data_IF_209019955921
#
_entry.id   IF_209019955921
#
_cell.length_a   1.000
_cell.length_b   1.000
_cell.length_c   1.000
_cell.angle_alpha   90.00
_cell.angle_beta   90.00
_cell.angle_gamma   90.00
#
_symmetry.space_group_name_H-M   'P 1'
#
loop_
_entity.id
_entity.type
_entity.pdbx_description
1 polymer ?
#
# COMPACT_ATOMS: atom_id res chain seq x y z
N UNK A 1 32.51 7.03 -17.94
CA UNK A 1 31.78 7.20 -16.63
C UNK A 1 30.26 7.22 -17.45
N UNK A 2 29.48 6.48 -16.95
CA UNK A 2 27.92 6.37 -17.25
C UNK A 2 27.11 7.50 -16.43
N UNK A 3 26.00 8.21 -16.54
CA UNK A 3 25.39 9.09 -16.04
C UNK A 3 24.45 8.54 -14.71
N UNK A 4 24.08 7.30 -14.95
CA UNK A 4 23.23 6.75 -14.16
C UNK A 4 24.42 5.41 -13.10
N UNK A 5 24.18 5.18 -11.85
CA UNK A 5 24.73 4.22 -11.15
C UNK A 5 24.88 3.08 -11.91
N UNK A 6 25.90 2.27 -11.77
CA UNK A 6 25.92 0.44 -12.21
C UNK A 6 24.62 -0.12 -11.33
N UNK A 7 24.23 0.47 -10.15
CA UNK A 7 23.19 -0.60 -9.54
C UNK A 7 22.08 -0.17 -9.47
N UNK A 8 21.96 1.10 -10.65
CA UNK A 8 20.13 2.05 -10.29
C UNK A 8 19.39 0.72 -10.66
N UNK A 9 18.28 1.12 -10.28
CA UNK A 9 17.16 0.27 -10.18
C UNK A 9 15.92 0.51 -11.05
N UNK A 10 16.06 -0.40 -11.97
CA UNK A 10 15.04 0.15 -13.24
C UNK A 10 13.81 -1.39 -13.23
N UNK A 11 12.72 -0.89 -13.40
CA UNK A 11 11.60 -1.55 -13.05
C UNK A 11 10.09 -0.80 -13.19
N UNK A 12 9.18 -1.55 -12.96
CA UNK A 12 8.09 -1.48 -12.88
C UNK A 12 6.58 -1.52 -11.88
N UNK A 13 5.92 -0.64 -11.66
CA UNK A 13 5.17 -0.75 -10.39
C UNK A 13 3.84 -0.55 -10.73
N UNK A 14 2.84 -1.72 -9.38
CA UNK A 14 1.77 -1.87 -9.67
C UNK A 14 1.10 -1.93 -8.15
N UNK A 15 -0.11 -1.64 -7.75
CA UNK A 15 -0.79 -2.50 -6.57
C UNK A 15 -1.65 -3.70 -6.68
N UNK A 16 -1.60 -4.79 -5.46
CA UNK A 16 -2.25 -6.24 -5.55
C UNK A 16 -3.27 -6.01 -5.98
N UNK A 17 -4.67 -5.06 -5.22
CA UNK A 17 -5.40 -4.77 -5.56
C UNK A 17 -6.11 -4.31 -7.22
N UNK A 18 -4.93 -3.50 -7.45
CA UNK A 18 -5.14 -3.51 -8.87
C UNK A 18 -5.04 -4.44 -10.05
N UNK A 19 -4.23 -5.38 -9.93
CA UNK A 19 -3.99 -6.71 -10.98
C UNK A 19 -4.22 -7.87 -10.40
N UNK A 20 -4.20 -8.15 -9.03
CA UNK A 20 -4.23 -9.57 -8.74
C UNK A 20 -5.18 -10.21 -9.61
N UNK A 21 -6.20 -9.69 -8.69
CA UNK A 21 -7.94 -10.28 -8.83
C UNK A 21 -8.13 -11.40 -7.60
N UNK A 22 -8.83 -12.04 -8.43
CA UNK A 22 -8.75 -13.74 -7.39
C UNK A 22 -9.36 -13.18 -6.02
N UNK A 23 -10.44 -12.32 -5.84
CA UNK A 23 -10.58 -11.51 -4.80
C UNK A 23 -10.94 -12.14 -3.61
N UNK A 24 -11.62 -13.57 -3.93
CA UNK A 24 -12.17 -14.46 -2.89
C UNK A 24 -11.64 -15.85 -2.96
N UNK A 25 -10.33 -15.68 -3.63
CA UNK A 25 -9.64 -17.17 -3.64
C UNK A 25 -8.58 -17.45 -2.16
N UNK A 26 -8.38 -18.82 -1.99
CA UNK A 26 -7.31 -18.90 -1.15
C UNK A 26 -7.32 -18.26 0.28
N UNK A 27 -8.53 -17.82 0.53
CA UNK A 27 -9.27 -17.20 1.79
C UNK A 27 -8.72 -15.97 2.27
N UNK A 28 -8.53 -15.32 1.05
CA UNK A 28 -8.67 -13.64 1.05
C UNK A 28 -9.57 -13.43 1.28
N UNK A 29 -9.70 -12.00 2.53
CA UNK A 29 -10.81 -11.36 2.82
C UNK A 29 -11.54 -10.37 1.63
N UNK A 30 -11.98 -10.16 2.27
CA UNK A 30 -12.64 -8.52 1.08
C UNK A 30 -12.17 -7.24 1.74
N UNK A 31 -11.33 -6.86 0.86
CA UNK A 31 -10.96 -5.34 1.00
C UNK A 31 -11.93 -3.88 0.63
N UNK A 32 -11.52 -2.81 1.24
CA UNK A 32 -12.26 -1.75 0.65
C UNK A 32 -12.41 -1.65 -0.72
N UNK A 33 -11.16 -2.26 -1.36
CA UNK A 33 -11.46 -2.03 -2.78
C UNK A 33 -12.37 -3.06 -3.73
N UNK A 34 -12.95 -3.95 -3.24
CA UNK A 34 -14.09 -4.97 -2.99
C UNK A 34 -15.53 -4.55 -3.26
N UNK A 35 -15.59 -3.12 -2.43
CA UNK A 35 -17.07 -2.33 -2.66
C UNK A 35 -16.66 -1.35 -3.29
N UNK A 36 -15.67 -1.19 -3.68
CA UNK A 36 -15.26 0.38 -4.70
C UNK A 36 -15.41 0.41 -6.33
N UNK A 37 -16.96 -0.38 -6.93
CA UNK A 37 -16.87 -0.37 -8.47
C UNK A 37 -16.39 0.73 -9.28
N UNK A 38 -16.59 1.75 -8.64
CA UNK A 38 -16.63 3.38 -9.23
C UNK A 38 -15.02 4.11 -8.80
N UNK A 39 -13.94 3.23 -8.45
CA UNK A 39 -12.92 3.30 -7.47
C UNK A 39 -13.22 4.27 -6.61
N UNK A 40 -11.51 4.93 -5.87
CA UNK A 40 -11.87 5.65 -4.80
C UNK A 40 -12.63 7.33 -4.89
N UNK A 41 -12.88 7.91 -5.75
CA UNK A 41 -13.63 9.04 -6.14
C UNK A 41 -15.47 8.33 -6.35
N UNK A 42 -15.34 7.27 -6.52
CA UNK A 42 -17.25 6.41 -6.72
C UNK A 42 -17.14 5.95 -4.86
N UNK A 43 -19.19 5.90 -5.00
CA UNK A 43 -19.73 5.66 -3.85
C UNK A 43 -19.17 4.10 -3.41
N UNK A 44 -18.88 3.61 -2.32
CA UNK A 44 -18.60 2.17 -2.11
C UNK A 44 -20.70 1.43 -2.33
N UNK A 45 -20.12 0.31 -2.12
CA UNK A 45 -21.33 -0.91 -2.20
C UNK A 45 -21.14 -1.07 -0.87
N UNK A 46 -22.47 -1.93 -0.75
CA UNK A 46 -22.78 -2.63 0.55
C UNK A 46 -21.98 -4.59 0.70
N UNK A 47 -21.88 -4.65 -0.94
CA UNK A 47 -20.77 -5.95 -0.93
C UNK A 47 -20.52 -5.94 -2.71
N UNK A 48 -19.55 -6.75 -2.84
CA UNK A 48 -18.98 -6.72 -3.70
C UNK A 48 -20.09 -6.89 -5.13
N UNK A 49 -20.01 -6.03 -6.05
CA UNK A 49 -20.52 -6.44 -7.71
C UNK A 49 -19.95 -6.39 -8.54
N UNK A 50 -20.49 -7.21 -9.43
CA UNK A 50 -19.91 -8.41 -10.74
C UNK A 50 -19.20 -6.77 -11.64
N UNK A 51 -19.54 -5.89 -11.33
CA UNK A 51 -19.14 -4.66 -12.46
C UNK A 51 -17.76 -4.07 -11.95
N UNK A 52 -17.53 -4.54 -10.71
CA UNK A 52 -16.53 -3.67 -10.19
C UNK A 52 -15.03 -5.06 -10.80
N UNK A 53 -14.34 -4.32 -11.48
CA UNK A 53 -13.54 -4.61 -12.51
C UNK A 53 -12.11 -5.28 -11.39
N UNK A 54 -11.78 -5.10 -9.95
CA UNK A 54 -10.89 -5.27 -9.11
C UNK A 54 -10.82 -6.91 -8.66
N UNK A 55 -12.35 -7.20 -8.84
CA UNK A 55 -12.72 -8.68 -8.90
C UNK A 55 -11.99 -9.84 -9.05
N UNK A 56 -11.45 -9.46 -10.75
CA UNK A 56 -10.67 -10.20 -11.87
C UNK A 56 -9.61 -9.45 -11.84
N UNK A 57 -8.95 -8.58 -11.59
CA UNK A 57 -7.95 -7.60 -11.97
C UNK A 57 -7.24 -7.57 -13.65
N UNK A 58 -6.44 -8.10 -13.70
CA UNK A 58 -5.68 -8.55 -15.11
C UNK A 58 -5.38 -10.02 -14.81
N UNK A 59 -6.28 -10.66 -13.69
CA UNK A 59 -5.68 -12.02 -12.82
C UNK A 59 -4.45 -12.43 -12.70
N UNK A 60 -3.10 -11.22 -12.49
CA UNK A 60 -2.11 -11.45 -11.78
C UNK A 60 -1.59 -12.81 -11.12
N UNK A 61 -2.72 -12.73 -9.99
CA UNK A 61 -3.06 -13.88 -9.17
C UNK A 61 -2.28 -15.11 -9.64
N UNK A 62 -3.14 -15.91 -11.01
CA UNK A 62 -2.76 -16.64 -11.88
C UNK A 62 -1.80 -16.46 -12.69
N UNK A 63 -1.78 -15.31 -13.14
CA UNK A 63 -0.70 -15.21 -14.54
C UNK A 63 0.77 -14.81 -14.02
N UNK A 64 1.01 -14.16 -13.30
CA UNK A 64 2.47 -13.94 -12.61
C UNK A 64 3.15 -14.74 -13.16
N UNK A 65 3.41 -15.86 -13.05
CA UNK A 65 4.75 -16.25 -13.96
C UNK A 65 5.02 -15.59 -15.07
N UNK A 66 4.13 -16.00 -16.26
CA UNK A 66 3.86 -15.26 -17.54
C UNK A 66 4.15 -13.89 -17.18
N UNK A 67 3.60 -13.00 -16.77
CA UNK A 67 4.41 -11.52 -16.47
C UNK A 67 5.65 -11.48 -16.10
N UNK A 68 5.63 -12.05 -15.10
CA UNK A 68 7.21 -11.79 -14.99
C UNK A 68 8.06 -12.23 -15.61
N UNK A 69 7.41 -13.36 -16.57
CA UNK A 69 8.79 -13.21 -18.17
C UNK A 69 8.93 -12.42 -18.57
N UNK A 70 7.82 -11.29 -18.79
CA UNK A 70 7.94 -10.26 -19.87
C UNK A 70 8.59 -9.34 -18.87
N UNK A 71 9.01 -9.53 -17.81
CA UNK A 71 9.43 -8.41 -16.47
C UNK A 71 10.65 -8.67 -16.98
N UNK A 72 11.21 -9.84 -16.98
CA UNK A 72 12.75 -10.30 -17.24
C UNK A 72 12.97 -9.88 -18.78
N UNK A 73 11.98 -10.10 -20.05
CA UNK A 73 12.84 -9.62 -21.10
C UNK A 73 12.77 -8.23 -21.71
N UNK A 74 12.04 -7.41 -20.65
CA UNK A 74 12.72 -6.00 -20.71
C UNK A 74 13.69 -5.71 -19.92
N UNK A 75 14.08 -6.97 -18.97
CA UNK A 75 15.60 -6.24 -18.30
C UNK A 75 15.22 -5.58 -17.05
N UNK A 76 13.72 -5.97 -16.51
CA UNK A 76 14.52 -5.25 -15.18
C UNK A 76 14.90 -6.27 -13.67
N UNK A 77 15.48 -5.20 -12.94
CA UNK A 77 16.19 -5.28 -11.65
C UNK A 77 15.64 -5.16 -10.32
N UNK A 78 14.16 -4.41 -10.54
CA UNK A 78 13.52 -4.48 -9.23
C UNK A 78 11.88 -4.45 -9.85
N UNK A 79 10.98 -5.35 -9.35
CA UNK A 79 9.55 -4.57 -9.21
C UNK A 79 8.73 -4.34 -7.96
N UNK A 80 7.90 -3.10 -8.41
CA UNK A 80 6.97 -2.88 -7.01
C UNK A 80 5.66 -3.46 -7.18
N UNK A 81 5.15 -3.96 -5.83
CA UNK A 81 3.91 -4.33 -5.91
C UNK A 81 3.85 -4.14 -4.16
N UNK A 82 2.54 -4.34 -3.77
CA UNK A 82 1.81 -4.68 -2.74
C UNK A 82 1.60 -5.81 -2.38
N UNK A 83 1.51 -6.29 -0.66
CA UNK A 83 1.48 -7.51 -0.47
C UNK A 83 0.13 -6.86 0.19
N UNK A 84 -1.32 -7.60 -0.37
CA UNK A 84 -2.81 -7.67 0.33
C UNK A 84 -2.86 -7.95 1.27
N UNK A 85 -3.09 -6.96 2.30
CA UNK A 85 -3.58 -7.37 3.68
C UNK A 85 -4.51 -8.26 4.00
N UNK A 86 -5.85 -8.28 2.76
CA UNK A 86 -6.51 -9.29 3.47
C UNK A 86 -6.39 -10.17 2.59
N UNK A 87 -5.19 -10.79 2.15
CA UNK A 87 -4.80 -12.09 1.75
C UNK A 87 -4.06 -13.13 3.11
N UNK A 88 -3.14 -12.04 3.78
CA UNK A 88 -2.37 -12.69 5.13
C UNK A 88 -3.35 -12.34 6.13
N UNK A 89 -4.40 -11.32 6.14
CA UNK A 89 -5.70 -11.07 7.77
C UNK A 89 -6.37 -10.90 7.19
N UNK A 90 -7.90 -11.82 6.54
CA UNK A 90 -8.77 -11.74 5.71
C UNK A 90 -9.69 -10.66 6.82
N UNK A 91 -9.87 -10.71 7.97
CA UNK A 91 -10.62 -9.60 8.24
C UNK A 91 -9.88 -8.84 9.45
N UNK A 92 -8.24 -8.95 8.92
CA UNK A 92 -7.74 -8.36 9.81
C UNK A 92 -6.93 -8.42 11.56
N UNK A 93 -8.37 -8.89 12.09
CA UNK A 93 -8.18 -9.48 13.73
C UNK A 93 -7.85 -11.00 14.28
N UNK A 94 -7.64 -11.62 13.21
CA UNK A 94 -7.11 -13.19 13.51
C UNK A 94 -6.19 -12.89 14.25
N UNK A 95 -6.14 -14.41 15.44
CA UNK A 95 -4.62 -14.60 15.84
C UNK A 95 -3.48 -14.55 14.93
N UNK A 96 -3.89 -15.85 13.65
CA UNK A 96 -2.92 -16.46 12.70
C UNK A 96 -3.43 -15.99 11.31
N UNK A 97 -1.97 -16.02 11.42
CA UNK A 97 -2.22 -15.55 9.67
C UNK A 97 -2.60 -16.81 8.60
N UNK A 98 -3.63 -15.83 7.27
CA UNK A 98 -3.52 -16.91 6.29
C UNK A 98 -2.61 -17.67 5.86
N UNK A 99 -2.08 -18.92 5.93
CA UNK A 99 -0.88 -19.71 5.44
C UNK A 99 -1.01 -19.70 3.61
N UNK A 100 -2.03 -19.48 3.14
CA UNK A 100 -2.00 -19.72 1.61
C UNK A 100 -1.59 -18.53 0.85
N UNK A 101 -2.37 -17.12 1.64
CA UNK A 101 -2.11 -15.80 1.28
C UNK A 101 -0.33 -15.65 1.40
N UNK A 102 0.51 -16.42 2.73
CA UNK A 102 1.40 -16.12 2.80
C UNK A 102 2.12 -17.15 1.68
N UNK A 103 2.41 -18.44 1.56
CA UNK A 103 2.50 -18.98 0.34
C UNK A 103 2.29 -18.70 -0.81
N UNK A 104 1.78 -17.53 -1.60
CA UNK A 104 1.22 -17.42 -2.90
C UNK A 104 2.54 -15.99 -2.85
N UNK A 105 2.60 -15.44 -1.96
CA UNK A 105 3.95 -14.42 -1.96
C UNK A 105 5.37 -14.74 -2.10
N UNK A 106 5.26 -15.78 -1.30
CA UNK A 106 6.90 -16.75 -1.67
C UNK A 106 6.68 -17.55 -3.03
N UNK A 107 5.87 -17.64 -3.36
CA UNK A 107 5.80 -18.28 -4.91
C UNK A 107 5.98 -16.90 -5.50
N UNK A 108 5.38 -15.96 -5.83
CA UNK A 108 5.70 -14.48 -6.25
C UNK A 108 7.40 -14.38 -6.35
N UNK A 109 7.75 -14.03 -5.06
CA UNK A 109 8.55 -13.51 -4.87
C UNK A 109 10.33 -14.68 -5.19
N UNK A 110 9.71 -16.29 -5.08
CA UNK A 110 10.80 -16.62 -5.90
C UNK A 110 11.05 -16.66 -7.41
N UNK A 111 10.02 -16.35 -7.98
CA UNK A 111 9.43 -16.14 -9.67
C UNK A 111 10.43 -14.77 -9.72
N UNK A 112 10.34 -13.70 -8.86
CA UNK A 112 11.15 -12.85 -9.02
C UNK A 112 12.13 -12.96 -9.19
N UNK A 113 12.77 -13.38 -8.00
CA UNK A 113 14.65 -13.77 -7.77
C UNK A 113 14.80 -15.08 -9.05
N UNK A 114 14.17 -15.70 -9.37
CA UNK A 114 14.66 -16.88 -10.43
C UNK A 114 15.06 -15.73 -11.71
N UNK A 115 14.44 -14.46 -11.57
CA UNK A 115 14.74 -13.56 -12.74
C UNK A 115 15.98 -13.10 -12.51
N UNK A 116 16.50 -12.59 -11.27
CA UNK A 116 17.28 -11.69 -10.77
C UNK A 116 16.59 -10.38 -10.67
N UNK A 117 14.99 -10.47 -10.12
CA UNK A 117 14.28 -9.34 -9.73
C UNK A 117 14.32 -8.95 -8.46
N UNK A 118 14.77 -7.99 -7.70
CA UNK A 118 14.54 -7.36 -6.48
C UNK A 118 12.97 -7.33 -6.94
N UNK A 119 11.83 -7.77 -5.13
CA UNK A 119 11.11 -7.67 -5.03
C UNK A 119 11.18 -5.74 -3.94
N UNK A 120 10.31 -5.04 -4.37
CA UNK A 120 10.03 -3.98 -3.89
C UNK A 120 8.18 -3.66 -3.27
N UNK A 121 8.02 -3.67 -2.12
CA UNK A 121 7.08 -4.03 -1.17
C UNK A 121 6.39 -2.99 -0.39
N UNK A 122 4.98 -2.56 -1.11
CA UNK A 122 4.62 -1.67 -0.39
C UNK A 122 3.62 -2.52 0.73
N UNK A 123 3.72 -2.03 1.80
CA UNK A 123 2.78 -3.04 3.38
C UNK A 123 1.53 -2.54 2.91
N UNK A 124 1.01 -1.21 2.58
CA UNK A 124 -0.13 -0.98 3.07
C UNK A 124 -0.41 -0.25 1.72
N UNK A 125 -1.49 -0.36 0.44
CA UNK A 125 -1.50 0.36 -0.54
C UNK A 125 -2.74 -0.23 -0.94
N UNK A 126 -3.89 0.82 -0.07
CA UNK A 126 -5.32 1.41 -0.46
C UNK A 126 -6.46 -0.23 -0.07
N UNK A 127 -5.56 -0.76 0.65
CA UNK A 127 -6.48 -2.27 0.63
C UNK A 127 -6.29 -2.90 2.35
N UNK A 128 -6.80 -2.23 2.78
CA UNK A 128 -7.42 -2.56 4.32
C UNK A 128 -8.90 -3.57 4.18
N UNK A 129 -8.65 -4.28 5.27
CA UNK A 129 -9.39 -5.42 5.08
C UNK A 129 -10.56 -4.96 5.38
N UNK A 130 -11.91 -5.00 4.84
CA UNK A 130 -13.02 -4.18 5.01
C UNK A 130 -13.48 -4.52 6.13
N UNK A 131 -13.66 -5.51 7.05
CA UNK A 131 -13.74 -6.04 8.40
C UNK A 131 -13.40 -4.89 9.20
N UNK A 132 -12.28 -4.16 9.26
CA UNK A 132 -11.53 -3.30 9.79
C UNK A 132 -12.04 -2.06 9.87
N UNK A 133 -12.68 -1.77 8.63
CA UNK A 133 -12.97 -0.65 7.96
C UNK A 133 -14.60 -0.53 8.75
N UNK A 134 -15.11 -1.40 8.33
CA UNK A 134 -16.66 -1.33 9.10
C UNK A 134 -16.69 -1.57 10.48
N UNK A 135 -15.84 -2.10 11.64
CA UNK A 135 -16.06 -2.45 12.11
C UNK A 135 -15.32 -1.52 13.30
N UNK A 136 -14.20 -0.58 12.86
CA UNK A 136 -13.30 0.26 13.37
C UNK A 136 -13.51 1.26 12.38
N UNK A 137 -13.75 2.08 11.46
CA UNK A 137 -13.64 3.17 10.76
C UNK A 137 -12.63 2.91 10.40
N UNK A 138 -11.99 2.30 10.05
CA UNK A 138 -10.24 2.15 9.70
C UNK A 138 -9.75 3.22 10.75
N UNK A 139 -8.74 3.80 10.23
CA UNK A 139 -7.51 4.45 10.73
C UNK A 139 -7.86 5.78 12.16
N UNK A 140 -9.40 6.25 11.94
CA UNK A 140 -9.60 7.17 12.91
C UNK A 140 -9.51 6.55 14.32
N UNK A 141 -9.55 5.14 14.27
CA UNK A 141 -9.29 3.90 15.58
C UNK A 141 -7.77 3.72 16.08
N UNK A 142 -7.29 3.91 17.21
CA UNK A 142 -5.73 3.64 16.86
C UNK A 142 -5.38 2.40 17.40
N UNK A 143 -6.53 1.36 17.63
CA UNK A 143 -6.59 -0.25 17.48
C UNK A 143 -6.41 -0.45 15.85
N UNK A 144 -5.96 0.36 14.87
CA UNK A 144 -5.39 0.32 13.53
C UNK A 144 -3.99 -0.08 13.67
N UNK A 145 -3.02 0.69 14.77
CA UNK A 145 -1.97 0.23 14.62
C UNK A 145 -1.70 -1.08 14.46
N UNK A 146 -2.48 -1.44 15.79
CA UNK A 146 -1.75 -2.46 16.38
C UNK A 146 -2.19 -3.69 14.92
N UNK A 147 -3.20 -4.11 14.39
CA UNK A 147 -3.38 -4.80 13.64
C UNK A 147 -2.32 -4.67 12.69
N UNK A 148 -2.24 -3.56 12.23
CA UNK A 148 -0.82 -3.09 11.24
C UNK A 148 0.35 -3.69 11.26
N UNK A 149 0.67 -3.51 12.94
CA UNK A 149 1.57 -4.23 13.16
C UNK A 149 2.16 -5.66 13.06
N UNK A 150 0.98 -6.40 13.35
CA UNK A 150 0.63 -7.71 13.12
C UNK A 150 0.83 -8.27 12.25
N UNK A 151 0.17 -7.65 10.99
CA UNK A 151 0.23 -7.80 9.52
C UNK A 151 1.82 -7.57 9.33
N UNK A 152 2.41 -6.22 9.49
CA UNK A 152 3.55 -5.64 8.88
C UNK A 152 4.98 -7.01 9.34
N UNK A 153 4.63 -7.01 11.28
CA UNK A 153 5.61 -7.86 11.19
C UNK A 153 5.57 -9.45 11.19
N UNK A 154 4.13 -9.85 10.61
CA UNK A 154 4.22 -11.40 9.69
C UNK A 154 5.34 -11.50 8.45
N UNK A 155 4.80 -10.32 7.93
CA UNK A 155 5.05 -10.60 6.35
C UNK A 155 7.17 -10.11 6.72
N UNK A 156 6.97 -9.22 7.02
CA UNK A 156 8.88 -8.77 7.86
C UNK A 156 9.55 -9.77 7.93
N UNK A 157 8.83 -10.77 8.91
CA UNK A 157 9.70 -12.06 9.72
C UNK A 157 9.37 -13.31 8.04
N UNK A 158 8.36 -13.67 7.57
CA UNK A 158 8.20 -14.29 6.79
C UNK A 158 9.32 -13.99 5.34
N UNK A 159 9.63 -12.70 4.65
CA UNK A 159 10.35 -12.53 3.96
C UNK A 159 11.12 -11.71 4.03
N UNK A 160 11.95 -11.86 5.00
CA UNK A 160 13.36 -11.57 5.74
C UNK A 160 14.95 -11.86 4.87
N UNK A 161 14.58 -12.90 4.15
CA UNK A 161 15.52 -13.36 3.35
C UNK A 161 14.96 -12.97 1.66
N UNK A 162 14.11 -12.64 1.34
CA UNK A 162 13.45 -12.33 0.17
C UNK A 162 12.91 -11.13 -0.36
N UNK A 163 13.35 -10.10 0.57
CA UNK A 163 12.33 -8.57 0.74
C UNK A 163 13.34 -7.64 1.03
N UNK A 164 14.44 -6.88 0.57
CA UNK A 164 15.45 -6.14 0.98
C UNK A 164 14.11 -4.52 1.22
N UNK A 165 13.74 -4.46 -0.05
CA UNK A 165 13.15 -2.96 0.17
C UNK A 165 11.56 -2.43 0.31
N UNK A 166 11.19 -2.31 1.36
CA UNK A 166 9.82 -2.18 1.99
C UNK A 166 9.37 -0.74 1.97
N UNK A 167 8.18 -0.51 1.59
CA UNK A 167 7.27 1.30 1.86
C UNK A 167 6.24 0.66 3.14
N UNK A 168 6.24 1.80 3.99
CA UNK A 168 4.95 1.18 4.95
C UNK A 168 3.75 1.55 4.15
N UNK A 169 3.32 2.95 4.25
CA UNK A 169 2.23 3.44 3.34
C UNK A 169 2.36 3.90 2.05
N UNK A 170 1.00 3.82 1.21
CA UNK A 170 1.30 4.95 0.05
C UNK A 170 0.49 6.02 0.26
N UNK A 171 1.10 7.03 0.47
CA UNK A 171 0.64 8.49 0.56
C UNK A 171 -0.53 8.46 1.61
N UNK A 172 0.38 8.80 2.98
CA UNK A 172 -0.15 8.89 4.25
C UNK A 172 -1.44 9.92 3.96
N UNK A 173 -0.98 11.22 3.30
CA UNK A 173 -1.97 12.37 3.53
C UNK A 173 -2.87 12.45 2.72
N UNK A 174 -3.29 11.09 1.24
CA UNK A 174 -4.39 11.08 0.51
C UNK A 174 -5.50 10.36 1.38
N UNK A 175 -5.49 10.20 3.14
CA UNK A 175 -6.69 10.29 3.79
C UNK A 175 -7.38 11.25 3.99
N UNK A 176 -6.29 12.42 3.30
CA UNK A 176 -7.52 14.01 3.72
C UNK A 176 -8.45 14.13 2.50
N UNK A 177 -8.41 13.20 1.47
CA UNK A 177 -8.90 13.60 0.38
C UNK A 177 -10.05 11.71 -0.03
N UNK A 178 -9.36 10.87 0.33
CA UNK A 178 -9.84 9.80 0.45
C UNK A 178 -9.96 8.74 1.18
N UNK A 179 -10.56 9.13 2.41
CA UNK A 179 -10.73 8.45 3.64
C UNK A 179 -11.05 7.23 3.58
N UNK A 180 -12.04 7.15 3.21
CA UNK A 180 -12.57 5.60 3.13
C UNK A 180 -11.62 4.53 2.25
N UNK A 181 -11.12 4.98 0.47
CA UNK A 181 -10.25 4.24 0.24
C UNK A 181 -8.89 4.15 0.89
N UNK A 182 -8.07 5.46 1.37
CA UNK A 182 -6.78 5.23 1.90
C UNK A 182 -6.73 5.07 3.47
N UNK A 183 -7.47 5.29 3.93
CA UNK A 183 -7.73 5.10 5.70
C UNK A 183 -8.42 4.14 6.07
N UNK A 184 -9.78 3.34 5.35
CA UNK A 184 -10.41 2.65 5.36
C UNK A 184 -11.25 3.25 6.62
N UNK A 185 -11.88 4.77 6.04
CA UNK A 185 -12.50 5.57 6.99
C UNK A 185 -13.90 5.43 6.55
N UNK A 186 -15.00 3.97 7.55
CA UNK A 186 -16.81 4.40 6.97
C UNK A 186 -17.24 5.21 7.56
N UNK A 187 -16.78 6.51 7.38
CA UNK A 187 -17.72 7.82 7.73
C UNK A 187 -17.74 8.71 6.78
N UNK A 188 -19.11 9.14 6.39
CA UNK A 188 -19.70 9.93 5.39
C UNK A 188 -18.78 11.36 5.33
N UNK A 189 -17.77 11.94 3.96
CA UNK A 189 -16.75 13.00 4.34
C UNK A 189 -17.81 13.73 4.79
N UNK A 190 -18.91 14.38 5.09
CA UNK A 190 -19.34 15.47 5.52
C UNK A 190 -19.18 15.14 6.87
N UNK A 191 -19.41 13.89 7.40
CA UNK A 191 -19.22 13.69 9.19
C UNK A 191 -17.62 13.89 9.29
N UNK A 192 -16.35 13.81 8.76
CA UNK A 192 -15.03 13.92 9.36
C UNK A 192 -14.31 15.19 8.98
N UNK A 193 -14.60 15.67 10.11
CA UNK A 193 -13.74 16.80 10.85
C UNK A 193 -11.90 16.79 10.41
N UNK A 194 -11.38 17.70 10.02
CA UNK A 194 -10.03 18.22 9.67
C UNK A 194 -9.16 17.24 11.12
N UNK A 195 -9.97 17.61 12.07
CA UNK A 195 -9.09 16.79 13.08
C UNK A 195 -8.99 15.27 12.97
N UNK A 196 -10.27 14.78 12.77
CA UNK A 196 -10.20 13.46 12.63
C UNK A 196 -9.23 12.25 11.60
N UNK A 197 -8.98 13.50 10.69
CA UNK A 197 -8.57 13.16 9.29
C UNK A 197 -7.07 13.31 9.70
N UNK A 198 -6.41 14.14 10.41
CA UNK A 198 -4.98 14.08 11.22
C UNK A 198 -4.76 13.05 11.81
N UNK A 199 -6.04 13.08 13.15
CA UNK A 199 -5.40 11.86 14.03
C UNK A 199 -5.58 10.43 13.23
N UNK A 200 -6.08 10.81 12.06
CA UNK A 200 -6.24 8.73 11.18
C UNK A 200 -4.65 9.11 10.70
N UNK A 201 -4.12 10.14 10.20
CA UNK A 201 -2.83 10.07 9.67
C UNK A 201 -1.61 10.22 10.99
N UNK A 202 -1.87 10.53 11.91
CA UNK A 202 -1.00 10.60 13.23
C UNK A 202 -0.71 8.99 13.92
N UNK A 203 -1.96 7.99 13.68
CA UNK A 203 -1.90 6.89 13.93
C UNK A 203 -1.22 6.17 12.86
N UNK A 204 -1.23 6.24 11.32
CA UNK A 204 -0.54 5.72 10.77
C UNK A 204 0.90 5.96 10.24
N UNK A 205 1.54 7.37 10.64
CA UNK A 205 2.82 7.53 10.63
C UNK A 205 3.61 7.60 12.36
N UNK A 206 2.77 6.73 13.34
CA UNK A 206 3.22 6.33 14.19
C UNK A 206 3.39 4.42 14.05
N UNK A 207 2.27 4.45 13.36
CA UNK A 207 2.59 2.97 12.80
C UNK A 207 3.62 2.77 11.69
N UNK A 208 3.58 3.68 11.21
CA UNK A 208 4.83 3.61 9.77
C UNK A 208 6.24 3.67 10.88
N UNK A 209 6.08 4.29 11.68
CA UNK A 209 7.68 4.26 12.87
C UNK A 209 7.90 3.30 13.60
N UNK A 210 6.18 2.63 14.40
CA UNK A 210 6.90 1.09 14.83
C UNK A 210 6.93 0.14 13.64
N UNK A 211 6.69 -0.17 12.84
CA UNK A 211 6.82 -1.23 12.30
C UNK A 211 8.57 -0.79 11.09
N UNK A 212 9.04 0.62 11.11
CA UNK A 212 10.30 0.92 10.78
C UNK A 212 11.14 0.25 12.06
N UNK A 213 10.82 0.24 13.49
CA UNK A 213 11.91 -0.05 14.28
C UNK A 213 11.38 -1.84 14.14
N UNK A 214 10.39 -2.36 14.46
CA UNK A 214 10.20 -4.05 13.67
C UNK A 214 11.30 -5.09 12.58
N UNK A 215 11.14 -3.99 11.46
CA UNK A 215 11.66 -4.87 10.34
C UNK A 215 13.60 -4.19 10.91
N UNK A 216 13.67 -3.13 11.46
CA UNK A 216 15.39 -3.23 12.05
C UNK A 216 15.50 -4.11 13.17
N UNK A 217 14.20 -5.02 14.03
CA UNK A 217 14.82 -5.70 14.90
C UNK A 217 14.95 -7.16 13.98
N UNK A 218 14.31 -7.34 12.94
CA UNK A 218 14.45 -8.58 12.11
C UNK A 218 15.13 -8.83 11.59
N UNK A 219 15.62 -7.79 10.68
CA UNK A 219 16.57 -7.68 9.22
C UNK A 219 17.51 -6.57 9.23
N UNK A 220 18.72 -6.05 9.99
CA UNK A 220 19.67 -4.90 9.57
C UNK A 220 19.73 -4.38 8.29
N UNK A 221 19.75 -5.69 7.35
CA UNK A 221 19.74 -5.30 5.89
C UNK A 221 18.22 -4.52 5.17
N UNK A 222 17.03 -4.86 5.73
CA UNK A 222 16.15 -3.88 5.23
C UNK A 222 16.40 -2.29 5.10
N UNK A 223 15.96 -1.77 3.76
CA UNK A 223 15.15 -0.52 3.66
C UNK A 223 13.91 0.06 3.33
N UNK A 224 13.76 0.63 4.69
CA UNK A 224 12.20 0.88 4.75
C UNK A 224 12.30 2.40 4.37
N UNK A 225 11.45 2.94 3.59
CA UNK A 225 11.09 3.76 2.84
C UNK A 225 9.17 4.24 3.50
N UNK A 226 9.32 5.58 3.14
CA UNK A 226 7.68 6.51 3.27
C UNK A 226 7.92 6.41 1.81
N UNK A 227 6.73 6.52 1.21
CA UNK A 227 5.94 7.16 0.13
C UNK A 227 5.20 8.18 0.04
N UNK A 228 5.57 9.23 -0.71
CA UNK A 228 4.62 10.41 -0.45
C UNK A 228 4.34 10.76 -2.01
N UNK A 229 3.63 11.69 -2.46
CA UNK A 229 3.18 12.12 -3.82
C UNK A 229 4.22 13.55 -4.29
N UNK A 230 4.96 13.46 -4.94
CA UNK A 230 5.38 14.26 -5.48
C UNK A 230 4.88 15.66 -6.21
N UNK A 231 5.04 16.82 -5.92
CA UNK A 231 4.04 17.83 -6.55
C UNK A 231 4.72 19.23 -6.58
N UNK A 232 5.53 19.75 -7.37
CA UNK A 232 6.42 20.74 -7.29
C UNK A 232 5.27 21.49 -7.51
N UNK A 233 5.28 22.95 -6.61
CA UNK A 233 4.16 23.92 -6.99
C UNK A 233 5.03 25.30 -7.77
N UNK A 234 4.83 26.08 -8.83
CA UNK A 234 5.84 27.19 -9.27
C UNK A 234 4.82 28.60 -8.98
N UNK A 235 5.06 29.69 -8.51
CA UNK A 235 3.83 30.72 -8.53
C UNK A 235 4.38 30.98 -10.10
N UNK A 236 3.02 31.75 -10.02
CA UNK A 236 2.36 32.32 -11.26
C UNK A 236 3.26 33.53 -12.04
N UNK A 237 3.82 34.27 -10.47
CA UNK A 237 4.33 35.70 -11.22
C UNK A 237 5.60 35.38 -10.10
N UNK A 238 6.38 36.40 -10.29
CA UNK A 238 7.66 36.82 -9.72
C UNK A 238 7.03 37.40 -8.34
N UNK A 239 5.94 37.88 -8.06
CA UNK A 239 5.13 38.95 -7.48
C UNK A 239 5.02 37.83 -6.17
N UNK A 240 5.75 38.23 -5.11
CA UNK A 240 5.79 37.67 -3.83
C UNK A 240 4.92 37.05 -2.53
N UNK A 241 3.47 37.60 -3.13
CA UNK A 241 2.08 37.31 -2.64
C UNK A 241 2.04 35.42 -3.35
N UNK A 242 2.28 35.44 -4.55
CA UNK A 242 2.52 34.45 -5.54
C UNK A 242 3.22 33.55 -4.76
N UNK A 243 4.60 33.67 -4.55
CA UNK A 243 5.76 33.09 -3.94
C UNK A 243 5.36 32.14 -2.24
N UNK A 244 4.87 33.35 -1.88
CA UNK A 244 4.45 33.12 -0.52
C UNK A 244 3.08 31.56 -0.89
N UNK A 245 2.10 32.56 -1.45
CA UNK A 245 1.22 31.31 -1.95
C UNK A 245 1.57 29.73 -2.26
N UNK A 246 2.66 29.50 -3.10
CA UNK A 246 3.05 28.44 -3.83
C UNK A 246 3.95 27.62 -2.39
N UNK A 247 4.79 28.68 -1.56
CA UNK A 247 5.54 27.94 -0.24
C UNK A 247 4.48 27.30 0.50
N UNK A 248 3.42 28.06 0.93
CA UNK A 248 2.28 27.45 1.95
C UNK A 248 1.45 26.79 1.23
N UNK A 249 0.99 26.08 0.17
CA UNK A 249 0.89 24.80 -0.62
C UNK A 249 1.99 24.02 -0.19
N UNK A 250 2.83 23.79 -0.44
CA UNK A 250 3.76 22.91 -0.64
C UNK A 250 3.96 22.37 0.77
N UNK A 251 3.83 23.38 1.55
CA UNK A 251 3.87 22.63 3.09
C UNK A 251 2.64 21.91 3.34
N UNK A 252 1.31 21.93 2.85
CA UNK A 252 0.17 20.88 2.68
C UNK A 252 0.99 19.67 2.57
N UNK A 253 1.64 19.08 1.82
CA UNK A 253 2.77 18.09 1.42
C UNK A 253 3.66 17.55 2.20
N UNK A 254 4.67 18.45 2.10
CA UNK A 254 6.04 18.42 3.08
C UNK A 254 5.86 17.73 4.39
N UNK A 255 5.13 18.58 5.24
CA UNK A 255 4.33 18.24 6.75
C UNK A 255 4.48 16.44 6.73
N UNK A 256 4.25 15.38 5.50
CA UNK A 256 4.03 14.12 5.49
C UNK A 256 4.92 13.53 5.53
N UNK A 257 6.30 14.19 4.51
CA UNK A 257 7.21 13.38 3.75
C UNK A 257 8.75 14.08 4.54
#
# INVERSE_FOLDING_TARGET
MTIFPDDFLWGGAVAANQVEGAYNEDGKGLSVQDVLPKGGLGEATENPTEDNLKLLGIDFYHKYKEDITLFSEMGFNVFRTSIAWSRIFPKGDEEEPNEAGLKYYDELFDELHAHGIEPLVTLSHYETPLYLARKYHGWVDRRMIHFYEKFARTVLERYKDKVKYWLTFNEVNSVLELPFTSGGIDIPKENLSKQELYQAIHHELVASSLVTKIAREINSEFKVGCMVLAMPAYPMTPNPKDVWATHEYENLNYLFS
#
